data_IF_776472047423
#
_entry.id   IF_776472047423
#
_cell.length_a   1.000
_cell.length_b   1.000
_cell.length_c   1.000
_cell.angle_alpha   90.00
_cell.angle_beta   90.00
_cell.angle_gamma   90.00
#
_symmetry.space_group_name_H-M   'P 1'
#
loop_
_entity.id
_entity.type
_entity.pdbx_description
1 polymer ?
#
# COMPACT_ATOMS: atom_id res chain seq x y z
N UNK A 1 8.18 -5.91 -6.71
CA UNK A 1 9.59 -6.28 -6.65
C UNK A 1 10.17 -5.39 -7.35
N UNK A 2 9.99 -5.59 -8.68
CA UNK A 2 10.91 -4.60 -9.56
C UNK A 2 11.14 -3.28 -9.53
N UNK A 3 10.06 -2.64 -8.93
CA UNK A 3 10.05 -0.77 -8.54
C UNK A 3 10.79 -1.07 -7.40
N UNK A 4 10.66 -1.92 -6.73
CA UNK A 4 12.10 -1.41 -5.66
C UNK A 4 13.27 -1.91 -5.71
N UNK A 5 14.04 -2.88 -6.43
CA UNK A 5 15.15 -3.37 -6.87
C UNK A 5 15.51 -1.90 -7.77
N UNK A 6 14.63 -1.14 -8.45
CA UNK A 6 14.92 -0.33 -9.36
C UNK A 6 15.02 0.97 -8.27
N UNK A 7 14.37 1.61 -7.26
CA UNK A 7 14.28 2.45 -6.26
C UNK A 7 15.79 2.71 -5.79
N UNK A 8 15.47 1.17 -5.49
CA UNK A 8 17.19 1.34 -4.48
C UNK A 8 18.54 0.95 -5.14
N UNK A 9 18.52 0.85 -6.24
CA UNK A 9 19.51 0.68 -7.20
C UNK A 9 19.79 1.89 -8.07
N UNK A 10 18.93 2.94 -8.35
CA UNK A 10 18.99 4.25 -8.77
C UNK A 10 18.89 5.26 -7.38
N UNK A 11 18.62 4.98 -5.92
CA UNK A 11 18.64 6.23 -5.11
C UNK A 11 17.48 6.80 -5.01
N UNK A 12 16.22 6.36 -6.05
CA UNK A 12 15.18 6.93 -5.67
C UNK A 12 13.84 6.88 -4.55
N UNK A 13 13.89 7.80 -3.47
CA UNK A 13 13.24 7.50 -2.59
C UNK A 13 11.56 7.25 -2.83
N UNK A 14 11.30 8.18 -3.63
CA UNK A 14 9.74 8.35 -4.36
C UNK A 14 9.40 7.13 -4.65
N UNK A 15 10.37 6.21 -5.98
CA UNK A 15 9.99 4.81 -6.41
C UNK A 15 10.11 3.95 -5.13
N UNK A 16 11.12 3.77 -4.12
CA UNK A 16 11.13 2.69 -3.39
C UNK A 16 10.06 3.03 -2.42
N UNK A 17 9.41 4.57 -2.03
CA UNK A 17 8.13 4.18 -1.24
C UNK A 17 6.93 3.98 -1.99
N UNK A 18 6.73 4.34 -2.86
CA UNK A 18 5.94 3.10 -4.06
C UNK A 18 5.57 2.21 -3.95
N UNK A 19 6.94 1.17 -4.57
CA UNK A 19 7.18 0.04 -4.00
C UNK A 19 6.69 -0.58 -2.95
N UNK A 20 7.17 -0.16 -1.73
CA UNK A 20 6.83 -0.59 -0.49
C UNK A 20 5.27 -0.52 -0.10
N UNK A 21 4.34 0.80 -0.76
CA UNK A 21 3.19 0.91 -0.49
C UNK A 21 2.54 -0.60 -1.28
N UNK A 22 2.86 -0.68 -2.62
CA UNK A 22 2.04 -2.08 -3.33
C UNK A 22 2.80 -3.46 -2.86
N UNK A 23 3.67 -3.57 -1.68
CA UNK A 23 4.40 -4.58 -0.79
C UNK A 23 3.72 -4.65 0.15
N UNK A 24 3.19 -3.69 0.73
CA UNK A 24 2.18 -3.58 1.82
C UNK A 24 0.76 -4.23 1.22
N UNK A 25 0.18 -3.40 0.48
CA UNK A 25 -1.30 -3.82 0.42
C UNK A 25 -1.15 -5.65 -0.01
N UNK A 26 0.29 -6.16 -0.87
CA UNK A 26 0.05 -7.29 -0.63
C UNK A 26 0.17 -8.43 0.34
N UNK A 27 1.31 -7.62 1.12
CA UNK A 27 0.83 -8.28 2.42
C UNK A 27 -0.04 -8.47 3.52
N UNK A 28 -0.97 -7.44 3.43
CA UNK A 28 -2.05 -7.26 3.76
C UNK A 28 -3.09 -8.35 3.80
N UNK A 29 -3.07 -8.70 2.37
CA UNK A 29 -4.30 -9.53 1.38
C UNK A 29 -3.82 -11.01 1.94
N UNK A 30 -2.60 -11.38 2.01
CA UNK A 30 -1.73 -12.83 2.71
C UNK A 30 -2.30 -12.87 3.65
N UNK A 31 -1.94 -11.42 4.84
CA UNK A 31 -2.32 -11.77 6.01
C UNK A 31 -3.79 -12.09 6.37
N UNK A 32 -4.66 -11.29 5.93
CA UNK A 32 -5.99 -11.07 5.57
C UNK A 32 -6.34 -13.06 5.30
N UNK A 33 -5.88 -13.11 4.37
CA UNK A 33 -6.13 -14.87 4.08
C UNK A 33 -5.78 -15.56 5.20
N UNK A 34 -4.60 -15.51 5.44
CA UNK A 34 -4.07 -16.07 6.68
C UNK A 34 -4.86 -15.88 8.05
N UNK A 35 -5.56 -15.13 8.47
CA UNK A 35 -6.43 -15.02 9.25
C UNK A 35 -8.11 -14.98 9.61
N UNK A 36 -8.32 -15.22 8.10
CA UNK A 36 -9.19 -15.60 7.52
C UNK A 36 -9.37 -17.08 8.20
N UNK A 37 -8.55 -18.18 7.58
CA UNK A 37 -8.33 -19.35 7.47
C UNK A 37 -8.07 -19.68 8.91
N UNK A 38 -7.52 -18.94 10.10
CA UNK A 38 -7.59 -19.53 11.44
C UNK A 38 -8.85 -19.10 11.91
N UNK A 39 -9.55 -17.51 11.49
CA UNK A 39 -10.63 -17.45 12.31
C UNK A 39 -11.77 -18.52 11.87
N UNK A 40 -11.69 -19.42 10.72
CA UNK A 40 -12.61 -20.00 10.58
C UNK A 40 -12.58 -21.65 11.17
N UNK A 41 -11.80 -21.82 12.16
CA UNK A 41 -11.07 -22.84 13.07
C UNK A 41 -12.67 -23.00 14.00
N UNK A 42 -13.46 -23.76 14.26
CA UNK A 42 -14.48 -24.28 15.26
C UNK A 42 -13.68 -23.60 16.25
N UNK A 43 -14.62 -23.82 17.34
CA UNK A 43 -14.51 -23.54 18.75
C UNK A 43 -13.39 -24.57 19.26
N UNK A 44 -12.79 -24.84 20.36
CA UNK A 44 -11.75 -26.11 21.15
C UNK A 44 -12.12 -25.41 22.25
N UNK A 45 -11.34 -26.58 23.23
CA UNK A 45 -11.46 -26.19 24.96
C UNK A 45 -10.53 -25.09 25.33
N UNK A 46 -9.44 -24.75 24.42
CA UNK A 46 -9.04 -23.44 25.01
C UNK A 46 -9.71 -21.88 24.24
N UNK A 47 -10.28 -22.24 23.21
CA UNK A 47 -10.88 -21.24 22.79
C UNK A 47 -12.54 -21.57 22.71
N UNK A 48 -13.38 -21.68 23.50
CA UNK A 48 -14.93 -21.98 23.62
C UNK A 48 -15.50 -21.34 22.79
N UNK A 49 -15.56 -19.56 22.57
CA UNK A 49 -15.91 -18.68 22.19
C UNK A 49 -15.52 -18.92 20.18
N UNK A 50 -15.04 -19.64 20.10
CA UNK A 50 -14.23 -19.75 18.47
C UNK A 50 -13.00 -18.79 18.50
N UNK A 51 -12.48 -18.50 17.37
CA UNK A 51 -11.47 -18.09 16.89
C UNK A 51 -11.56 -16.85 15.70
N UNK A 52 -12.67 -16.26 15.83
CA UNK A 52 -12.76 -15.27 15.22
C UNK A 52 -12.16 -13.92 14.80
N UNK A 53 -11.44 -13.92 16.24
CA UNK A 53 -10.64 -12.62 16.60
C UNK A 53 -9.46 -12.67 15.79
N UNK A 54 -8.99 -13.78 15.63
CA UNK A 54 -7.90 -13.84 14.68
C UNK A 54 -7.31 -13.07 13.72
N UNK A 55 -8.66 -12.82 12.95
CA UNK A 55 -9.10 -12.02 11.66
C UNK A 55 -8.30 -11.13 12.23
N UNK A 56 -8.90 -9.33 12.92
CA UNK A 56 -8.63 -8.72 13.42
C UNK A 56 -7.29 -8.27 14.25
N UNK A 57 -6.58 -9.52 15.36
CA UNK A 57 -5.14 -9.34 15.53
C UNK A 57 -4.48 -9.62 14.52
N UNK A 58 -4.66 -10.49 13.08
CA UNK A 58 -3.88 -10.27 11.27
C UNK A 58 -3.84 -9.26 10.88
N UNK A 59 -4.87 -8.12 10.95
CA UNK A 59 -5.07 -7.17 10.66
C UNK A 59 -4.42 -6.16 11.28
N UNK A 60 -4.25 -6.39 12.23
CA UNK A 60 -3.24 -5.38 13.80
C UNK A 60 -1.59 -5.28 13.37
N UNK A 61 -1.49 -6.36 13.31
CA UNK A 61 -0.26 -6.88 13.02
C UNK A 61 -0.18 -6.03 11.66
N UNK A 62 -0.87 -6.11 11.08
CA UNK A 62 0.12 -5.90 9.37
C UNK A 62 -0.24 -4.19 9.62
N UNK A 63 -1.40 -3.83 9.93
CA UNK A 63 -1.48 -2.06 10.63
C UNK A 63 -0.01 -1.63 11.00
N UNK A 64 0.21 -2.26 12.03
CA UNK A 64 1.09 -1.55 12.72
C UNK A 64 3.03 -1.76 12.22
N UNK A 65 3.10 -2.64 10.86
CA UNK A 65 4.10 -2.95 10.25
C UNK A 65 3.83 -2.15 9.57
N UNK A 66 2.91 -1.73 8.78
CA UNK A 66 2.58 -0.23 7.57
C UNK A 66 3.02 1.00 8.19
N UNK A 67 2.85 1.09 9.07
CA UNK A 67 3.08 2.45 10.03
C UNK A 67 4.50 2.46 10.14
N UNK A 68 4.84 1.81 10.92
CA UNK A 68 6.49 1.09 10.82
C UNK A 68 7.31 1.73 9.70
N UNK A 69 6.71 0.91 8.69
CA UNK A 69 7.31 1.24 7.10
C UNK A 69 7.10 2.59 6.63
N UNK A 70 6.11 3.27 6.60
CA UNK A 70 5.74 4.86 6.63
C UNK A 70 6.05 5.93 7.73
N UNK A 71 6.75 5.51 8.65
CA UNK A 71 7.80 6.51 9.53
C UNK A 71 8.76 6.36 9.16
N UNK A 72 9.44 5.29 8.80
CA UNK A 72 11.28 5.25 8.47
C UNK A 72 10.71 5.81 6.63
N UNK A 73 10.00 5.55 5.69
CA UNK A 73 9.68 6.78 4.59
C UNK A 73 10.15 7.89 4.73
N UNK A 74 8.91 8.03 5.38
CA UNK A 74 8.86 9.73 5.60
C UNK A 74 10.34 10.80 6.39
N UNK A 75 10.93 9.98 7.32
CA UNK A 75 12.21 10.19 7.70
C UNK A 75 13.30 10.22 6.54
N UNK A 76 13.48 9.22 5.96
CA UNK A 76 14.59 9.02 4.85
C UNK A 76 14.06 10.40 4.38
N UNK A 77 12.72 9.98 3.37
CA UNK A 77 11.98 10.92 2.69
C UNK A 77 12.05 13.15 2.76
N UNK A 78 12.03 12.79 4.43
CA UNK A 78 12.39 14.39 4.61
C UNK A 78 13.88 14.92 4.78
N UNK A 79 14.81 13.63 5.16
CA UNK A 79 16.31 13.60 5.50
C UNK A 79 16.72 13.91 3.41
N UNK A 80 16.17 13.55 2.57
CA UNK A 80 16.52 13.53 1.16
C UNK A 80 15.98 14.90 1.00
N UNK A 81 14.87 15.98 1.57
CA UNK A 81 14.53 16.91 1.11
C UNK A 81 14.89 18.12 1.95
N UNK A 82 15.78 17.69 2.62
CA UNK A 82 17.02 18.61 3.23
C UNK A 82 18.19 18.66 2.76
N UNK A 83 18.89 17.35 2.39
CA UNK A 83 20.47 17.09 1.57
C UNK A 83 19.69 16.03 0.86
N UNK A 84 19.63 17.00 -0.73
CA UNK A 84 19.05 16.32 -1.81
C UNK A 84 20.47 15.42 -2.39
N UNK A 85 20.16 13.97 -2.54
CA UNK A 85 21.15 13.37 -3.14
C UNK A 85 20.88 13.24 -4.57
N UNK A 86 21.77 13.27 -5.79
CA UNK A 86 21.06 12.85 -7.33
C UNK A 86 20.49 11.78 -7.63
N UNK A 87 19.40 11.51 -8.22
CA UNK A 87 18.92 10.52 -8.77
C UNK A 87 19.30 9.89 -10.18
N UNK A 88 19.66 8.89 -9.79
CA UNK A 88 20.42 8.06 -11.05
C UNK A 88 19.17 7.41 -12.35
N UNK A 89 18.19 8.46 -12.62
CA UNK A 89 17.43 8.27 -13.56
C UNK A 89 17.78 6.75 -15.09
N UNK A 90 17.69 6.06 -14.90
CA UNK A 90 18.16 5.48 -16.32
C UNK A 90 16.69 4.88 -17.00
N UNK A 91 16.93 4.38 -18.33
CA UNK A 91 15.36 3.89 -19.14
C UNK A 91 14.55 2.44 -18.30
N UNK A 92 15.15 2.00 -17.46
CA UNK A 92 15.16 1.02 -16.75
C UNK A 92 13.80 1.24 -16.09
N UNK A 93 14.59 2.53 -15.27
CA UNK A 93 13.10 2.98 -14.14
C UNK A 93 12.17 3.26 -14.74
N UNK A 94 12.47 4.35 -15.90
CA UNK A 94 11.37 4.23 -16.80
C UNK A 94 10.45 3.14 -16.81
N UNK A 95 10.62 2.36 -17.71
CA UNK A 95 10.19 1.24 -18.23
C UNK A 95 9.61 0.65 -17.36
N UNK A 96 10.27 0.00 -16.06
CA UNK A 96 9.43 -0.67 -14.89
C UNK A 96 7.91 0.42 -14.62
N UNK A 97 8.45 1.49 -14.26
CA UNK A 97 7.38 2.21 -13.74
C UNK A 97 5.96 2.01 -14.79
N UNK A 98 6.26 2.22 -16.00
CA UNK A 98 5.46 2.31 -17.24
C UNK A 98 4.84 0.83 -17.32
N UNK A 99 5.47 -0.33 -17.19
CA UNK A 99 4.78 -1.12 -17.06
C UNK A 99 4.34 -1.58 -15.83
N UNK A 100 4.70 -1.07 -14.76
CA UNK A 100 3.83 -0.98 -13.64
C UNK A 100 2.41 -0.45 -13.73
N UNK A 101 2.31 0.74 -14.20
CA UNK A 101 1.00 1.11 -14.50
C UNK A 101 0.47 0.50 -15.15
N UNK A 102 0.82 -0.19 -16.42
CA UNK A 102 -0.10 -1.03 -17.33
C UNK A 102 -0.23 -2.08 -17.40
N UNK A 103 0.13 -2.59 -16.00
CA UNK A 103 -0.40 -4.13 -15.48
C UNK A 103 -1.41 -3.34 -14.16
N UNK A 104 -1.62 -2.59 -13.32
CA UNK A 104 -2.60 -1.91 -12.59
C UNK A 104 -3.87 -1.12 -13.18
N UNK A 105 -3.80 -0.90 -14.62
CA UNK A 105 -4.53 -0.48 -14.64
C UNK A 105 -4.98 -1.32 -15.43
N UNK A 106 -4.59 -2.70 -16.47
CA UNK A 106 -5.40 -3.53 -16.83
C UNK A 106 -5.97 -4.65 -15.72
N UNK A 107 -5.24 -4.67 -14.75
CA UNK A 107 -5.99 -5.38 -13.22
C UNK A 107 -7.50 -4.72 -12.97
N UNK A 108 -7.03 -3.23 -12.87
CA UNK A 108 -8.31 -2.18 -12.46
C UNK A 108 -9.78 -2.11 -13.45
N UNK A 109 -9.66 -2.63 -14.87
CA UNK A 109 -10.16 -2.57 -16.00
C UNK A 109 -10.88 -4.26 -15.57
N UNK A 110 -9.80 -4.97 -15.33
CA UNK A 110 -10.81 -6.22 -15.26
C UNK A 110 -11.24 -6.96 -14.41
N UNK A 111 -10.81 -6.61 -12.91
CA UNK A 111 -11.69 -6.74 -11.79
C UNK A 111 -13.25 -5.77 -11.61
N UNK A 112 -12.70 -4.31 -12.47
CA UNK A 112 -14.39 -3.98 -12.36
C UNK A 112 -15.10 -4.23 -13.85
N UNK A 113 -14.78 -5.39 -14.81
CA UNK A 113 -15.48 -6.01 -15.33
C UNK A 113 -16.16 -7.47 -14.17
N UNK A 114 -15.56 -8.11 -14.24
CA UNK A 114 -15.63 -9.14 -13.83
C UNK A 114 -17.04 -8.11 -13.08
N UNK A 115 -16.05 -7.39 -11.22
CA UNK A 115 -17.31 -7.18 -10.36
C UNK A 115 -18.55 -6.73 -10.59
N UNK A 116 -18.82 -6.16 -11.92
CA UNK A 116 -19.93 -5.58 -12.62
C UNK A 116 -20.59 -6.84 -13.09
N UNK A 117 -19.93 -7.41 -13.32
CA UNK A 117 -21.12 -9.00 -13.99
C UNK A 117 -21.50 -9.70 -12.74
N UNK A 118 -20.84 -10.26 -11.71
CA UNK A 118 -21.00 -11.00 -10.88
C UNK A 118 -21.40 -10.26 -9.62
N UNK A 119 -22.01 -8.85 -9.54
CA UNK A 119 -22.26 -7.84 -8.38
C UNK A 119 -21.52 -7.73 -7.38
N UNK A 120 -19.95 -7.81 -7.38
CA UNK A 120 -19.25 -7.98 -6.21
C UNK A 120 -18.52 -6.66 -5.89
N UNK A 121 -19.18 -5.91 -4.55
CA UNK A 121 -18.49 -4.71 -4.19
C UNK A 121 -17.17 -5.49 -3.88
N UNK A 122 -16.44 -6.23 -3.60
CA UNK A 122 -15.12 -6.25 -3.22
C UNK A 122 -14.14 -6.33 -4.40
N UNK A 123 -14.32 -7.02 -5.39
CA UNK A 123 -13.51 -6.60 -6.84
C UNK A 123 -14.12 -5.14 -7.63
N UNK A 124 -14.99 -4.72 -7.42
CA UNK A 124 -15.17 -2.64 -7.25
C UNK A 124 -14.18 -2.04 -6.59
N UNK A 125 -14.51 -2.56 -5.57
CA UNK A 125 -13.23 -1.57 -4.13
C UNK A 125 -12.05 -2.09 -5.02
N UNK A 126 -11.51 -3.37 -5.09
CA UNK A 126 -10.06 -3.75 -5.37
C UNK A 126 -9.62 -3.21 -6.74
N UNK A 127 -10.81 -2.84 -8.00
CA UNK A 127 -10.58 -2.20 -9.20
C UNK A 127 -10.33 -0.70 -8.86
N UNK A 128 -11.04 -0.18 -7.91
CA UNK A 128 -11.21 1.70 -7.34
C UNK A 128 -9.73 2.04 -6.69
N UNK A 129 -8.99 0.77 -5.90
CA UNK A 129 -7.18 0.79 -5.28
C UNK A 129 -6.76 0.93 -6.05
N UNK A 130 -6.84 -0.32 -7.43
CA UNK A 130 -5.62 -0.73 -8.24
C UNK A 130 -5.67 0.24 -8.99
N UNK A 131 -6.61 1.85 -9.51
CA UNK A 131 -6.71 2.69 -10.34
C UNK A 131 -6.16 4.20 -9.03
N UNK A 132 -5.80 3.81 -7.80
CA UNK A 132 -5.17 5.35 -6.73
C UNK A 132 -3.75 4.75 -6.73
N UNK A 133 -3.57 3.26 -6.91
CA UNK A 133 -2.08 2.67 -7.13
C UNK A 133 -1.24 3.36 -9.13
N UNK A 134 -1.97 3.86 -9.93
CA UNK A 134 -1.80 3.82 -11.70
C UNK A 134 -1.44 5.61 -11.18
N UNK A 135 -2.53 6.28 -10.14
CA UNK A 135 -2.19 7.47 -9.73
C UNK A 135 -0.92 7.78 -9.46
N UNK A 136 -0.71 7.14 -7.97
CA UNK A 136 0.48 7.49 -7.29
C UNK A 136 1.35 6.68 -7.99
N UNK A 137 2.04 6.08 -8.66
CA UNK A 137 2.98 5.62 -9.33
C UNK A 137 3.42 6.63 -10.54
N UNK A 138 2.04 7.04 -11.46
CA UNK A 138 2.54 8.02 -12.59
C UNK A 138 2.73 9.36 -11.97
N UNK A 139 1.97 9.79 -10.89
CA UNK A 139 2.85 11.03 -9.89
C UNK A 139 4.33 11.01 -9.74
N UNK A 140 4.88 10.05 -9.35
CA UNK A 140 6.20 9.41 -9.01
C UNK A 140 7.72 9.38 -10.36
N UNK A 141 6.03 8.72 -11.38
CA UNK A 141 7.08 8.75 -13.05
C UNK A 141 7.48 9.99 -13.43
N UNK A 142 5.88 10.97 -13.29
CA UNK A 142 6.30 12.50 -13.07
C UNK A 142 6.99 13.34 -12.71
N UNK A 143 7.12 13.24 -10.94
CA UNK A 143 8.44 13.76 -10.69
C UNK A 143 10.24 13.31 -10.85
N UNK A 144 10.21 12.08 -11.00
CA UNK A 144 11.35 11.26 -11.88
C UNK A 144 12.00 11.82 -13.10
N UNK A 145 10.76 12.10 -14.01
CA UNK A 145 11.01 13.09 -15.13
C UNK A 145 11.58 14.20 -14.90
N UNK A 146 10.73 15.29 -13.92
CA UNK A 146 10.98 16.30 -13.88
C UNK A 146 11.95 16.67 -13.14
N UNK A 147 12.39 15.65 -12.27
CA UNK A 147 13.68 16.05 -11.37
C UNK A 147 14.68 15.80 -12.57
N UNK A 148 14.94 14.40 -13.68
CA UNK A 148 16.08 14.53 -14.64
C UNK A 148 15.98 15.91 -15.86
N UNK A 149 15.00 16.57 -16.33
CA UNK A 149 15.00 17.85 -16.93
C UNK A 149 15.12 19.10 -16.18
N UNK A 150 14.98 19.38 -14.80
CA UNK A 150 15.19 20.18 -13.74
C UNK A 150 16.72 20.20 -13.34
N UNK A 151 17.13 18.88 -13.19
CA UNK A 151 17.89 18.38 -12.28
C UNK A 151 17.57 18.92 -10.79
N UNK A 152 16.44 18.95 -10.58
CA UNK A 152 16.12 19.54 -8.89
C UNK A 152 15.54 18.12 -7.77
N UNK A 153 16.84 17.52 -7.34
CA UNK A 153 16.54 16.24 -6.65
C UNK A 153 15.70 16.57 -5.70
N UNK A 154 15.65 17.55 -4.95
CA UNK A 154 14.35 17.35 -3.91
C UNK A 154 12.78 17.60 -4.05
N UNK A 155 12.90 17.09 -5.50
CA UNK A 155 11.32 16.54 -5.98
C UNK A 155 11.05 15.24 -5.40
N UNK A 156 12.19 14.37 -5.55
CA UNK A 156 11.88 13.19 -5.58
C UNK A 156 11.82 12.91 -3.72
N UNK A 157 12.54 13.85 -2.94
CA UNK A 157 11.73 13.55 -1.50
C UNK A 157 10.48 14.12 -1.34
N UNK A 158 9.91 15.14 -2.16
CA UNK A 158 9.30 15.88 -1.54
C UNK A 158 7.85 14.64 -2.07
N UNK A 159 8.09 14.09 -3.57
CA UNK A 159 6.98 13.00 -3.65
C UNK A 159 7.73 11.95 -2.25
N UNK A 160 8.54 11.46 -2.06
CA UNK A 160 8.23 10.28 -1.17
C UNK A 160 7.75 10.76 0.42
N UNK A 161 7.77 11.90 0.66
CA UNK A 161 7.00 12.52 1.65
C UNK A 161 5.59 12.29 1.06
N UNK A 162 4.74 12.67 0.27
CA UNK A 162 3.81 12.48 -0.16
C UNK A 162 3.33 11.40 -0.49
N UNK A 163 4.26 10.12 -0.76
CA UNK A 163 3.14 8.60 -0.70
C UNK A 163 3.82 8.25 1.04
N UNK A 164 4.67 8.94 1.93
CA UNK A 164 4.92 8.14 3.17
C UNK A 164 3.33 8.44 4.15
N UNK A 165 3.19 9.65 3.70
CA UNK A 165 2.05 10.32 4.40
C UNK A 165 0.49 9.74 4.21
N UNK A 166 0.65 9.40 3.12
CA UNK A 166 -0.29 8.73 2.44
C UNK A 166 -0.50 6.85 3.02
N UNK A 167 0.62 6.34 2.75
CA UNK A 167 0.81 5.26 3.60
C UNK A 167 0.71 5.39 5.05
N UNK A 168 0.82 6.37 5.58
CA UNK A 168 0.40 6.27 6.33
C UNK A 168 -0.67 7.07 7.34
N UNK A 169 -1.53 7.61 6.91
CA UNK A 169 -2.84 7.70 6.36
C UNK A 169 -3.52 6.16 6.95
N UNK A 170 -3.87 5.43 5.60
CA UNK A 170 -4.18 4.43 5.27
C UNK A 170 -3.98 3.15 6.07
N UNK A 171 -2.42 3.37 6.61
CA UNK A 171 -2.21 2.35 7.77
C UNK A 171 -3.36 2.79 9.48
N UNK A 172 -3.28 3.81 9.16
CA UNK A 172 -3.94 4.27 10.96
C UNK A 172 -5.68 4.08 10.71
N UNK A 173 -5.99 4.07 9.13
CA UNK A 173 -7.55 3.77 9.04
C UNK A 173 -7.54 2.37 9.69
N UNK A 174 -6.35 1.21 8.82
CA UNK A 174 -6.65 0.00 9.11
C UNK A 174 -6.14 -0.30 10.58
N UNK A 175 -5.39 0.09 11.11
CA UNK A 175 -5.40 0.38 12.89
C UNK A 175 -6.98 0.34 13.34
N UNK A 176 -8.10 1.34 13.09
CA UNK A 176 -8.91 1.79 13.77
C UNK A 176 -10.00 0.49 12.93
N UNK A 177 -9.71 0.33 12.20
CA UNK A 177 -10.70 -1.14 11.52
C UNK A 177 -10.34 -1.86 12.11
N UNK A 178 -9.04 -2.45 12.67
CA UNK A 178 -8.90 -3.75 13.30
C UNK A 178 -8.94 -3.96 14.75
N UNK A 179 -9.02 -2.32 15.48
CA UNK A 179 -8.91 -2.05 17.09
C UNK A 179 -10.38 -1.76 17.33
N UNK A 180 -11.13 -1.40 16.85
CA UNK A 180 -12.55 -1.14 16.99
C UNK A 180 -13.55 -2.15 17.16
N UNK A 181 -13.10 -3.37 16.50
CA UNK A 181 -14.27 -4.97 16.88
C UNK A 181 -13.54 -5.59 17.84
N UNK A 182 -12.06 -5.24 18.31
CA UNK A 182 -11.65 -5.97 19.40
C UNK A 182 -11.79 -5.49 20.67
N UNK A 183 -12.13 -3.70 20.81
CA UNK A 183 -12.75 -3.08 21.92
C UNK A 183 -14.27 -3.46 22.06
N UNK A 184 -14.80 -4.24 21.19
CA UNK A 184 -16.07 -4.10 21.49
C UNK A 184 -17.21 -2.91 20.88
N UNK A 185 -17.43 -3.07 19.62
CA UNK A 185 -18.25 -2.42 19.04
C UNK A 185 -19.80 -2.18 19.15
N UNK A 186 -20.34 -1.34 19.60
CA UNK A 186 -21.75 -0.99 19.87
C UNK A 186 -22.30 -1.77 18.51
N UNK A 187 -23.45 -2.63 18.81
CA UNK A 187 -24.35 -3.00 17.71
C UNK A 187 -24.86 -2.16 16.67
N UNK A 188 -25.37 -2.04 15.73
CA UNK A 188 -25.28 -1.42 14.82
C UNK A 188 -26.80 -0.76 15.05
N UNK A 189 -27.58 0.20 14.73
CA UNK A 189 -28.87 0.77 14.97
C UNK A 189 -30.19 0.34 13.89
N UNK A 190 -29.46 -1.15 13.40
CA UNK A 190 -30.34 -1.64 12.50
C UNK A 190 -30.92 -3.39 13.16
N UNK A 191 -30.71 -3.42 14.62
CA UNK A 191 -31.42 -4.00 15.26
C UNK A 191 -32.18 -4.01 16.12
#
# INVERSE_FOLDING_TARGET
LGKFVVGTLFGSIAITADALNNLSDASSNIVSLVGFKLAAKAPDAEHPYGHARFEYLAGLVVSVTILGIGFSLLKESVTKVLHPTPVQFGWLTVAVLVVSILVKLWMSGFNRAIGRIISSETLIATAADSRNDVLSTAAVLVAAILCRVTGWDVLDGLMGVGVAVFILISGWGLVMDTLSPLLGESPSEDL
#
